data_IF_999889381245
#
_entry.id   IF_999889381245
#
_cell.length_a   1.000
_cell.length_b   1.000
_cell.length_c   1.000
_cell.angle_alpha   90.00
_cell.angle_beta   90.00
_cell.angle_gamma   90.00
#
_symmetry.space_group_name_H-M   'P 1'
#
loop_
_entity.id
_entity.type
_entity.pdbx_description
1 polymer ?
#
# COMPACT_ATOMS: atom_id res chain seq x y z
N UNK A 1 -9.93 35.07 -25.69
CA UNK A 1 -9.01 35.11 -24.77
C UNK A 1 -7.58 35.71 -25.44
N UNK A 2 -6.58 36.85 -25.02
CA UNK A 2 -5.51 36.82 -25.63
C UNK A 2 -4.67 36.23 -25.93
N UNK A 3 -3.59 35.90 -26.91
CA UNK A 3 -2.68 35.01 -27.19
C UNK A 3 -1.48 35.27 -25.82
N UNK A 4 -1.00 36.13 -25.52
CA UNK A 4 -0.45 36.58 -24.02
C UNK A 4 -1.26 35.65 -23.08
N UNK A 5 -2.39 35.57 -22.96
CA UNK A 5 -2.83 35.59 -21.83
C UNK A 5 -2.46 33.66 -21.65
N UNK A 6 -2.89 33.39 -23.04
CA UNK A 6 -2.57 31.37 -23.05
C UNK A 6 -1.17 31.53 -23.04
N UNK A 7 -0.31 32.21 -23.43
CA UNK A 7 1.26 31.68 -22.99
C UNK A 7 1.35 32.14 -21.60
N UNK A 8 0.76 32.52 -20.75
CA UNK A 8 0.92 32.95 -19.23
C UNK A 8 0.35 31.78 -18.89
N UNK A 9 -0.89 31.39 -19.07
CA UNK A 9 -1.46 29.87 -18.73
C UNK A 9 -0.61 28.81 -18.86
N UNK A 10 0.28 28.76 -19.80
CA UNK A 10 0.96 27.52 -20.35
C UNK A 10 2.07 27.39 -19.12
N UNK A 11 2.65 28.69 -19.05
CA UNK A 11 3.92 28.82 -18.20
C UNK A 11 3.63 28.62 -17.02
N UNK A 12 2.44 28.80 -16.24
CA UNK A 12 1.73 28.41 -15.06
C UNK A 12 1.52 27.28 -14.66
N UNK A 13 0.77 26.58 -16.52
CA UNK A 13 0.64 24.77 -16.23
C UNK A 13 1.68 23.86 -15.59
N UNK A 14 3.05 24.32 -16.80
CA UNK A 14 4.69 23.84 -16.25
C UNK A 14 5.10 24.17 -15.35
N UNK A 15 5.20 25.00 -14.74
CA UNK A 15 5.36 25.54 -13.63
C UNK A 15 4.66 24.33 -12.08
N UNK A 16 3.40 24.15 -12.17
CA UNK A 16 2.87 23.54 -11.35
C UNK A 16 3.04 21.76 -11.92
N UNK A 17 3.14 21.20 -12.34
CA UNK A 17 3.98 19.99 -12.70
C UNK A 17 5.05 20.15 -12.68
N UNK A 18 6.30 21.38 -12.75
CA UNK A 18 7.53 20.84 -12.08
C UNK A 18 7.37 20.78 -10.37
N UNK A 19 6.22 21.41 -10.19
CA UNK A 19 6.10 21.23 -8.66
C UNK A 19 6.03 19.87 -8.23
N UNK A 20 4.56 19.40 -8.92
CA UNK A 20 4.17 17.92 -8.31
C UNK A 20 5.52 16.95 -8.96
N UNK A 21 6.24 17.05 -9.79
CA UNK A 21 7.46 16.09 -9.94
C UNK A 21 8.32 16.04 -8.84
N UNK A 22 9.06 17.13 -8.35
CA UNK A 22 9.54 17.40 -7.24
C UNK A 22 8.96 17.04 -5.59
N UNK A 23 8.06 16.85 -5.67
CA UNK A 23 6.44 16.61 -4.50
C UNK A 23 6.93 15.01 -4.66
N UNK A 24 6.47 14.36 -5.94
CA UNK A 24 6.09 12.65 -6.23
C UNK A 24 7.73 12.33 -6.20
N UNK A 25 8.76 13.48 -6.24
CA UNK A 25 10.59 12.44 -5.86
C UNK A 25 10.70 12.67 -4.34
N UNK A 26 9.61 13.50 -3.63
CA UNK A 26 9.88 13.38 -2.21
C UNK A 26 9.19 12.07 -1.80
N UNK A 27 7.96 12.18 -2.02
CA UNK A 27 6.82 11.03 -1.76
C UNK A 27 7.88 9.30 -2.14
N UNK A 28 8.21 8.94 -2.81
CA UNK A 28 8.80 8.32 -3.63
C UNK A 28 10.31 7.91 -2.37
N UNK A 29 10.95 9.02 -2.00
CA UNK A 29 12.35 8.96 -0.99
C UNK A 29 11.54 8.41 0.54
N UNK A 30 10.68 8.96 0.49
CA UNK A 30 10.20 8.43 1.52
C UNK A 30 9.37 7.17 2.05
N UNK A 31 8.78 6.49 0.62
CA UNK A 31 9.01 5.16 0.36
C UNK A 31 9.71 4.65 0.80
N UNK A 32 10.74 4.47 -0.19
CA UNK A 32 12.10 3.81 0.24
C UNK A 32 12.36 3.53 1.55
N UNK A 33 12.96 4.84 2.24
CA UNK A 33 12.99 4.94 3.32
C UNK A 33 12.53 4.26 4.71
N UNK A 34 10.69 4.13 4.09
CA UNK A 34 9.92 3.57 4.56
C UNK A 34 10.20 2.14 4.74
N UNK A 35 10.60 1.45 3.29
CA UNK A 35 10.75 0.29 3.12
C UNK A 35 12.30 -0.21 4.34
N UNK A 36 12.80 0.36 3.91
CA UNK A 36 14.61 -0.10 4.34
C UNK A 36 14.15 0.01 6.37
N UNK A 37 13.46 0.67 6.56
CA UNK A 37 13.16 0.57 8.52
C UNK A 37 12.45 -0.41 8.19
N UNK A 38 11.34 -0.70 7.15
CA UNK A 38 10.61 -1.72 7.75
C UNK A 38 11.19 -3.18 7.75
N UNK A 39 12.06 -3.47 6.45
CA UNK A 39 13.19 -4.38 6.69
C UNK A 39 13.93 -4.83 7.79
N UNK A 40 14.80 -3.87 8.58
CA UNK A 40 15.22 -4.05 9.67
C UNK A 40 14.16 -4.25 11.02
N UNK A 41 12.85 -3.86 10.96
CA UNK A 41 11.33 -3.93 11.90
C UNK A 41 11.47 -5.86 12.00
N UNK A 42 11.47 -6.33 10.33
CA UNK A 42 11.09 -7.66 10.34
C UNK A 42 12.45 -8.67 10.69
N UNK A 43 13.60 -7.90 10.56
CA UNK A 43 14.47 -8.71 10.83
C UNK A 43 14.99 -9.10 12.25
N UNK A 44 14.40 -8.10 13.14
CA UNK A 44 14.47 -7.82 14.48
C UNK A 44 12.87 -8.76 15.24
N UNK A 45 12.14 -8.98 14.19
CA UNK A 45 10.69 -9.71 14.90
C UNK A 45 10.80 -11.03 14.33
N UNK A 46 11.65 -11.44 13.46
CA UNK A 46 12.25 -12.68 13.43
C UNK A 46 13.11 -13.86 14.46
N UNK A 47 13.97 -12.57 14.96
CA UNK A 47 14.84 -12.90 16.01
C UNK A 47 13.69 -12.75 17.37
N UNK A 48 13.35 -11.95 17.64
CA UNK A 48 12.04 -12.10 19.24
C UNK A 48 10.90 -13.62 18.70
N UNK A 49 11.33 -13.92 17.53
CA UNK A 49 9.90 -15.12 17.43
C UNK A 49 8.63 -14.22 17.04
N UNK A 50 8.35 -13.53 16.90
CA UNK A 50 6.97 -12.54 17.35
C UNK A 50 6.50 -12.69 15.48
N UNK A 51 5.23 -12.66 14.99
CA UNK A 51 4.52 -12.52 13.63
C UNK A 51 4.75 -10.92 13.06
N UNK A 52 5.18 -10.96 11.93
CA UNK A 52 5.06 -9.79 10.64
C UNK A 52 3.58 -9.23 10.89
N UNK A 53 2.45 -9.93 10.59
CA UNK A 53 1.12 -9.78 11.02
C UNK A 53 1.52 -8.95 12.34
N UNK A 54 0.53 -7.45 12.40
CA UNK A 54 0.46 -6.62 13.40
C UNK A 54 -1.26 -6.14 13.10
N UNK A 55 -2.09 -6.59 13.23
CA UNK A 55 -2.95 -5.66 13.04
C UNK A 55 -3.70 -4.71 13.44
N UNK A 56 -3.34 -4.52 14.82
CA UNK A 56 -3.51 -3.71 15.71
C UNK A 56 -2.57 -2.48 15.40
N UNK A 57 -1.35 -2.77 15.54
CA UNK A 57 -0.02 -1.65 14.55
C UNK A 57 -0.32 -0.75 13.43
N UNK A 58 -1.46 -1.87 12.24
CA UNK A 58 -1.48 -1.50 11.31
C UNK A 58 -3.10 -0.40 11.33
N UNK A 59 -3.84 -0.58 12.18
CA UNK A 59 -4.78 0.16 12.30
C UNK A 59 -4.76 1.40 13.57
N UNK A 60 -3.67 1.23 14.16
CA UNK A 60 -2.99 2.40 14.73
C UNK A 60 -2.24 3.47 13.09
N UNK A 61 -1.83 2.91 12.52
CA UNK A 61 -0.97 3.84 11.67
C UNK A 61 -2.42 4.72 10.96
N UNK A 62 -3.28 3.87 10.20
CA UNK A 62 -4.25 4.64 9.32
C UNK A 62 -4.89 5.63 10.55
N UNK A 63 -5.86 5.59 11.70
CA UNK A 63 -6.24 6.23 12.68
C UNK A 63 -5.33 7.21 13.30
N UNK A 64 -3.69 7.66 13.15
CA UNK A 64 -3.23 8.57 13.21
C UNK A 64 -3.06 9.38 12.02
N UNK A 65 -2.73 8.50 10.73
CA UNK A 65 -2.89 9.35 9.44
C UNK A 65 -4.48 9.96 9.31
N UNK A 66 -5.57 9.93 9.56
CA UNK A 66 -6.57 10.13 9.28
C UNK A 66 -7.27 11.46 10.68
N UNK A 67 -6.54 11.33 11.25
CA UNK A 67 -6.44 12.16 12.90
C UNK A 67 -5.44 13.95 11.93
N UNK A 68 -4.19 12.96 11.67
CA UNK A 68 -3.57 14.03 11.16
C UNK A 68 -3.73 14.94 9.62
N UNK A 69 -4.79 14.08 9.00
CA UNK A 69 -5.34 14.58 7.72
C UNK A 69 -6.14 16.04 7.93
N UNK A 70 -6.99 16.15 8.85
CA UNK A 70 -7.56 17.25 9.47
C UNK A 70 -8.90 17.73 8.59
N UNK A 71 -9.26 16.18 7.64
CA UNK A 71 -10.27 16.62 6.72
C UNK A 71 -9.84 16.98 5.50
N UNK A 72 -8.89 17.71 4.89
CA UNK A 72 -8.22 17.91 3.76
C UNK A 72 -8.20 17.16 2.70
N UNK A 73 -7.79 15.95 2.80
CA UNK A 73 -7.72 14.64 1.99
C UNK A 73 -8.78 13.52 1.69
N UNK A 74 -9.68 13.22 1.45
CA UNK A 74 -10.52 12.57 1.16
C UNK A 74 -9.92 10.96 1.44
N UNK A 75 -10.99 11.13 3.23
CA UNK A 75 -10.38 10.19 4.42
C UNK A 75 -10.19 8.56 3.62
N UNK A 76 -11.42 8.20 2.88
CA UNK A 76 -11.22 6.84 1.99
C UNK A 76 -10.46 6.55 1.11
N UNK A 77 -10.08 7.82 0.52
CA UNK A 77 -8.70 7.51 -0.56
C UNK A 77 -7.31 7.68 0.21
N UNK A 78 -7.05 8.23 1.34
CA UNK A 78 -6.41 8.46 2.13
C UNK A 78 -6.16 7.26 2.78
N UNK A 79 -7.20 6.57 2.95
CA UNK A 79 -7.17 5.14 3.76
C UNK A 79 -6.44 3.95 2.99
N UNK A 80 -6.91 4.32 1.70
CA UNK A 80 -6.39 3.07 0.80
C UNK A 80 -5.02 3.29 0.47
N UNK A 81 -4.32 4.55 -0.14
CA UNK A 81 -3.77 4.73 -0.24
C UNK A 81 -2.33 4.07 0.89
N UNK A 82 -2.64 4.84 2.36
CA UNK A 82 -1.84 4.02 2.90
C UNK A 82 -1.80 2.87 3.44
N UNK A 83 -3.23 1.60 3.48
CA UNK A 83 -3.14 0.53 3.90
C UNK A 83 -2.12 -0.10 2.68
N UNK A 84 -2.63 0.42 1.11
CA UNK A 84 -1.31 -0.60 0.42
C UNK A 84 0.28 -0.24 0.74
N UNK A 85 0.60 0.57 0.98
CA UNK A 85 1.80 1.09 1.45
C UNK A 85 2.30 0.19 2.46
N UNK A 86 1.27 -0.05 3.71
CA UNK A 86 1.52 -1.04 4.78
C UNK A 86 1.37 -2.43 4.74
N UNK A 87 0.78 -2.86 3.38
CA UNK A 87 0.79 -4.35 3.07
C UNK A 87 1.66 -4.10 1.82
N UNK A 88 2.59 -3.55 1.22
CA UNK A 88 3.15 -3.29 0.38
C UNK A 88 4.93 -3.62 1.47
N UNK A 89 4.59 -2.79 2.30
CA UNK A 89 6.03 -3.16 3.23
C UNK A 89 6.09 -4.68 4.02
N UNK A 90 4.50 -4.85 4.40
CA UNK A 90 4.52 -6.39 5.02
C UNK A 90 4.77 -7.40 4.44
N UNK A 91 4.79 -7.51 2.93
CA UNK A 91 5.25 -8.71 1.95
C UNK A 91 6.52 -8.19 1.75
N UNK A 92 6.73 -7.39 1.93
CA UNK A 92 8.64 -6.57 2.03
C UNK A 92 9.54 -7.35 3.12
N UNK A 93 9.01 -7.64 4.36
CA UNK A 93 9.75 -8.29 5.51
C UNK A 93 9.19 -10.16 5.26
N UNK A 94 8.00 -10.24 4.86
CA UNK A 94 8.35 -11.88 4.59
C UNK A 94 7.15 -11.90 3.72
N UNK A 95 7.17 -12.56 2.37
CA UNK A 95 6.75 -12.69 1.36
C UNK A 95 5.37 -13.62 1.55
N UNK A 96 4.14 -12.97 0.96
CA UNK A 96 3.35 -13.89 1.99
C UNK A 96 2.55 -14.50 0.47
N UNK A 97 2.35 -15.69 1.03
CA UNK A 97 1.73 -16.51 0.35
C UNK A 97 -0.10 -16.52 0.43
N UNK A 98 -1.23 -16.17 -0.50
CA UNK A 98 -2.08 -16.52 0.04
C UNK A 98 -2.78 -17.28 -1.04
N UNK A 99 -3.69 -18.73 -0.28
CA UNK A 99 -4.34 -19.74 -1.07
C UNK A 99 -5.88 -19.03 -0.84
N UNK A 100 -6.42 -19.12 -1.97
CA UNK A 100 -7.90 -18.55 -2.05
C UNK A 100 -8.92 -19.52 -2.82
N UNK A 101 -10.32 -19.84 -2.30
CA UNK A 101 -10.91 -20.61 -3.45
C UNK A 101 -11.64 -20.23 -4.33
N UNK A 102 -10.99 -21.01 -6.00
CA UNK A 102 -12.08 -20.26 -7.23
C UNK A 102 -10.71 -19.49 -7.77
N UNK A 103 -11.23 -19.29 -9.23
CA UNK A 103 -10.34 -18.99 -9.96
C UNK A 103 -10.28 -17.12 -9.42
N UNK A 104 -9.22 -16.35 -10.36
CA UNK A 104 -8.58 -14.72 -10.11
C UNK A 104 -10.02 -14.37 -10.73
N UNK A 105 -10.20 -12.88 -9.89
CA UNK A 105 -11.19 -12.02 -10.08
C UNK A 105 -12.55 -12.76 -9.80
N UNK A 106 -12.67 -13.44 -8.83
CA UNK A 106 -13.77 -14.03 -8.02
C UNK A 106 -13.53 -13.26 -6.64
N UNK A 107 -15.26 -13.41 -5.94
CA UNK A 107 -15.29 -12.72 -5.18
C UNK A 107 -13.91 -13.39 -3.89
N UNK A 108 -13.64 -14.49 -3.89
CA UNK A 108 -12.34 -15.10 -2.57
C UNK A 108 -10.93 -14.05 -3.18
N UNK A 109 -10.88 -14.05 -4.19
CA UNK A 109 -9.39 -13.05 -4.73
C UNK A 109 -9.70 -11.78 -4.26
N UNK A 110 -10.99 -11.11 -4.81
CA UNK A 110 -11.40 -9.41 -4.36
C UNK A 110 -11.69 -9.48 -2.55
N UNK A 111 -11.55 -10.55 -2.04
CA UNK A 111 -11.57 -10.04 -0.30
C UNK A 111 -10.16 -10.39 0.12
N UNK A 112 -9.32 -11.58 -1.04
CA UNK A 112 -8.04 -11.45 -0.70
C UNK A 112 -6.75 -10.50 -0.79
N UNK A 113 -7.42 -9.69 -2.21
CA UNK A 113 -6.46 -8.59 -2.62
C UNK A 113 -6.51 -7.39 -1.80
N UNK A 114 -8.38 -6.97 -1.23
CA UNK A 114 -8.72 -6.30 0.18
C UNK A 114 -7.58 -6.56 1.14
N UNK A 115 -7.84 -7.81 1.72
CA UNK A 115 -7.06 -7.90 3.02
C UNK A 115 -5.27 -8.04 2.75
N UNK A 116 -5.24 -8.09 1.84
CA UNK A 116 -3.45 -8.92 1.98
C UNK A 116 -2.47 -7.79 0.85
N UNK A 117 -3.46 -7.02 0.26
CA UNK A 117 -3.04 -6.05 -0.38
C UNK A 117 -2.46 -6.73 -1.97
N UNK A 118 -2.22 -5.54 -2.96
CA UNK A 118 -1.78 -6.34 -4.45
C UNK A 118 -0.65 -6.59 -4.31
N UNK A 119 0.49 -6.77 -3.54
CA UNK A 119 1.90 -7.19 -3.59
C UNK A 119 2.17 -8.95 -3.14
N UNK A 120 0.48 -9.34 -2.67
CA UNK A 120 0.92 -10.90 -2.50
C UNK A 120 0.84 -11.81 -3.32
N UNK A 121 1.41 -12.88 -3.04
CA UNK A 121 1.63 -14.26 -4.11
C UNK A 121 -0.37 -14.92 -3.85
N UNK A 122 -0.71 -14.69 -4.66
CA UNK A 122 -1.93 -14.84 -4.44
C UNK A 122 -1.69 -16.52 -5.18
N UNK A 123 -2.78 -17.62 -4.98
CA UNK A 123 -2.44 -18.64 -5.36
C UNK A 123 -4.05 -19.58 -5.45
N UNK A 124 -4.82 -19.21 -7.08
CA UNK A 124 -6.11 -19.83 -6.62
C UNK A 124 -5.93 -21.34 -6.19
N UNK A 125 -6.83 -21.71 -5.78
CA UNK A 125 -7.25 -23.37 -5.96
C UNK A 125 -8.78 -23.73 -6.61
N UNK A 126 -8.68 -24.91 -6.46
CA UNK A 126 -9.79 -25.53 -6.73
C UNK A 126 -11.04 -25.98 -5.79
N UNK A 127 -10.55 -26.52 -4.82
CA UNK A 127 -11.13 -27.20 -3.67
C UNK A 127 -10.52 -26.28 -2.46
N UNK A 128 -11.70 -26.86 -1.60
CA UNK A 128 -11.57 -25.84 -0.29
C UNK A 128 -10.30 -26.64 0.46
N UNK A 129 -10.36 -27.61 0.35
CA UNK A 129 -8.83 -28.63 1.14
C UNK A 129 -7.60 -28.19 0.47
N UNK A 130 -7.47 -27.89 -0.86
CA UNK A 130 -5.79 -27.34 -1.02
C UNK A 130 -5.84 -26.33 -0.85
N UNK A 131 -6.86 -25.33 -0.27
CA UNK A 131 -6.92 -24.03 0.76
C UNK A 131 -5.90 -23.82 1.40
N UNK A 132 -6.06 -24.82 2.58
CA UNK A 132 -5.34 -25.34 3.86
C UNK A 132 -3.69 -25.94 3.58
N UNK A 133 -3.65 -27.25 2.56
CA UNK A 133 -2.69 -27.55 2.11
C UNK A 133 -1.45 -26.54 1.72
N UNK A 134 -1.83 -25.69 0.88
CA UNK A 134 -1.07 -24.52 0.32
C UNK A 134 -0.35 -23.50 1.19
N UNK A 135 -1.16 -23.55 2.53
CA UNK A 135 -1.26 -22.86 3.44
C UNK A 135 -0.17 -23.01 4.43
N UNK A 136 -0.47 -24.23 4.73
CA UNK A 136 0.58 -24.60 6.10
C UNK A 136 1.85 -25.28 5.49
#
# INVERSE_FOLDING_TARGET
>A
MSQKNQEEIKKRLQQLREKIDALDRTVLSCLKERLAVVKEVGALKRQLGVEVLDLGRERAVIERILAENAGVFPEEALKAIFLEIVHTCRTAQEPLKVAYLGPEATFSHMAAIKFFGHAADFRPQEALLDVFEETE
#
